data_IF_512921364284
#
_entry.id   IF_512921364284
#
_cell.length_a   1.000
_cell.length_b   1.000
_cell.length_c   1.000
_cell.angle_alpha   90.00
_cell.angle_beta   90.00
_cell.angle_gamma   90.00
#
_symmetry.space_group_name_H-M   'P 1'
#
loop_
_entity.id
_entity.type
_entity.pdbx_description
1 polymer ?
#
# COMPACT_ATOMS: atom_id res chain seq x y z
N UNK A 1 -15.12 -13.72 -1.04
CA UNK A 1 -14.30 -12.53 -1.29
C UNK A 1 -13.62 -13.23 -2.52
N UNK A 2 -13.56 -13.88 -3.42
CA UNK A 2 -13.19 -14.01 -4.62
C UNK A 2 -13.98 -14.19 -5.84
N UNK A 3 -15.37 -13.94 -6.25
CA UNK A 3 -15.79 -14.22 -7.01
C UNK A 3 -15.27 -13.02 -8.14
N UNK A 4 -14.89 -12.34 -7.87
CA UNK A 4 -14.53 -10.75 -8.89
C UNK A 4 -13.26 -11.49 -9.39
N UNK A 5 -12.43 -12.20 -8.90
CA UNK A 5 -10.71 -12.63 -9.42
C UNK A 5 -11.35 -13.83 -10.41
N UNK A 6 -12.00 -14.73 -9.92
CA UNK A 6 -12.64 -15.82 -10.73
C UNK A 6 -13.07 -15.59 -11.48
N UNK A 7 -14.26 -14.18 -12.10
CA UNK A 7 -14.82 -13.67 -13.56
C UNK A 7 -13.90 -13.02 -14.26
N UNK A 8 -12.63 -12.67 -13.78
CA UNK A 8 -11.29 -12.57 -14.35
C UNK A 8 -10.52 -13.73 -14.95
N UNK A 9 -10.52 -15.02 -14.76
CA UNK A 9 -9.98 -16.14 -14.79
C UNK A 9 -8.87 -16.40 -14.24
N UNK A 10 -8.47 -15.49 -12.89
CA UNK A 10 -7.30 -15.38 -12.33
C UNK A 10 -7.47 -17.36 -11.74
N UNK A 11 -6.51 -17.81 -11.66
CA UNK A 11 -6.34 -19.51 -11.21
C UNK A 11 -6.06 -19.04 -9.57
N UNK A 12 -7.09 -19.36 -9.07
CA UNK A 12 -7.58 -18.69 -7.41
C UNK A 12 -6.65 -19.87 -6.83
N UNK A 13 -6.01 -21.27 -7.39
CA UNK A 13 -5.03 -22.03 -6.31
C UNK A 13 -3.91 -21.20 -6.33
N UNK A 14 -3.60 -20.52 -6.86
CA UNK A 14 -2.03 -19.98 -6.92
C UNK A 14 -2.02 -18.63 -7.10
N UNK A 15 -3.35 -17.92 -6.83
CA UNK A 15 -3.63 -16.78 -6.68
C UNK A 15 -2.94 -16.06 -5.23
N UNK A 16 -2.37 -15.25 -4.91
CA UNK A 16 -2.44 -14.79 -3.35
C UNK A 16 -3.32 -14.21 -3.05
N UNK A 17 -4.20 -14.06 -1.84
CA UNK A 17 -5.23 -13.06 -0.92
C UNK A 17 -4.32 -11.87 -1.62
N UNK A 18 -5.44 -10.82 -1.58
CA UNK A 18 -5.13 -9.23 -1.36
C UNK A 18 -6.20 -8.85 -0.17
N UNK A 19 -5.62 -7.99 0.48
CA UNK A 19 -6.03 -7.51 1.31
C UNK A 19 -6.11 -6.39 1.73
N UNK A 20 -7.51 -5.47 1.13
CA UNK A 20 -7.38 -3.91 1.87
C UNK A 20 -7.27 -3.67 2.86
N UNK A 21 -6.16 -2.22 3.18
CA UNK A 21 -6.17 -2.17 4.29
C UNK A 21 -6.48 -0.56 3.88
N UNK A 22 -6.93 0.13 4.72
CA UNK A 22 -8.20 1.33 5.00
C UNK A 22 -7.02 2.41 5.81
N UNK A 23 -6.31 3.22 5.37
CA UNK A 23 -6.20 4.51 6.36
C UNK A 23 -7.23 5.38 6.74
N UNK A 24 -7.09 5.99 8.38
CA UNK A 24 -7.78 6.86 8.71
C UNK A 24 -7.16 7.74 9.66
N UNK A 25 -7.52 8.58 10.26
CA UNK A 25 -6.86 9.72 11.01
C UNK A 25 -6.34 9.10 11.81
N UNK A 26 -6.80 8.17 12.83
CA UNK A 26 -5.43 7.67 13.58
C UNK A 26 -4.25 6.56 12.85
N UNK A 27 -4.74 6.18 11.99
CA UNK A 27 -4.09 4.85 11.28
C UNK A 27 -3.43 5.13 10.61
N UNK A 28 -2.12 4.94 9.89
CA UNK A 28 -1.57 5.02 8.52
C UNK A 28 -0.85 3.50 8.61
N UNK A 29 -1.48 3.00 6.98
CA UNK A 29 -0.83 1.06 6.74
C UNK A 29 0.56 1.57 5.67
N UNK A 30 1.72 0.77 5.75
CA UNK A 30 2.30 0.27 5.25
C UNK A 30 2.69 -1.40 5.08
N UNK A 31 2.95 -1.30 3.65
CA UNK A 31 3.77 -3.02 3.04
C UNK A 31 4.66 -2.81 2.63
N UNK A 32 5.31 -3.96 3.36
CA UNK A 32 6.10 -4.65 3.46
C UNK A 32 6.50 -5.88 2.94
N UNK A 33 7.62 -6.61 2.06
CA UNK A 33 8.05 -8.22 2.59
C UNK A 33 8.87 -8.25 2.87
N UNK A 34 8.87 -8.66 4.64
CA UNK A 34 10.82 -8.82 4.80
C UNK A 34 11.53 -10.49 4.40
N UNK A 35 10.47 -10.91 3.79
CA UNK A 35 11.38 -12.40 3.45
C UNK A 35 11.89 -11.82 1.73
N UNK A 36 11.20 -11.57 0.88
CA UNK A 36 11.15 -11.29 -0.43
C UNK A 36 10.58 -10.23 -1.00
N UNK A 37 9.99 -10.43 -2.44
CA UNK A 37 9.30 -9.20 -2.95
C UNK A 37 7.30 -9.25 -3.22
N UNK A 38 7.27 -9.89 -2.02
CA UNK A 38 5.68 -10.61 -2.54
C UNK A 38 4.54 -8.61 -2.44
N UNK A 39 4.52 -8.56 -3.89
CA UNK A 39 3.46 -7.32 -3.89
C UNK A 39 2.16 -8.28 -4.44
N UNK A 40 0.55 -7.28 -4.93
CA UNK A 40 -0.02 -7.36 -5.56
C UNK A 40 -0.28 -7.37 -6.77
N UNK A 41 1.03 -8.11 -7.27
CA UNK A 41 1.38 -7.61 -8.91
C UNK A 41 0.00 -8.01 -9.74
N UNK A 42 -1.23 -8.54 -9.41
CA UNK A 42 -2.78 -8.93 -10.12
C UNK A 42 -3.02 -7.26 -10.48
N UNK A 43 -3.41 -6.71 -9.48
CA UNK A 43 -3.32 -4.96 -9.34
C UNK A 43 -2.59 -4.10 -9.94
N UNK A 44 -1.23 -4.11 -9.63
CA UNK A 44 -0.39 -3.03 -9.09
C UNK A 44 0.69 -3.24 -10.26
N UNK A 45 0.66 -4.51 -10.71
CA UNK A 45 1.78 -4.64 -11.72
C UNK A 45 3.34 -5.37 -10.81
N UNK A 46 4.42 -4.64 -11.76
CA UNK A 46 6.01 -4.99 -10.78
C UNK A 46 6.29 -4.29 -9.82
N UNK A 47 6.85 -4.79 -8.65
CA UNK A 47 7.15 -3.98 -7.26
C UNK A 47 8.50 -3.09 -8.21
N UNK A 48 8.47 -2.08 -7.56
CA UNK A 48 9.61 -1.11 -7.65
C UNK A 48 10.70 -1.45 -7.27
N UNK A 49 11.44 -1.19 -7.59
CA UNK A 49 13.49 -1.32 -6.87
C UNK A 49 13.78 -1.67 -5.35
N UNK A 50 12.76 -0.21 -5.22
CA UNK A 50 13.32 0.36 -3.59
C UNK A 50 12.72 -0.93 -2.92
N UNK A 51 11.01 -1.05 -3.06
CA UNK A 51 10.36 -2.06 -2.21
C UNK A 51 10.92 -3.23 -2.45
N UNK A 52 11.99 -4.33 -3.28
CA UNK A 52 12.44 -4.91 -2.90
C UNK A 52 14.09 -4.89 -1.99
N UNK A 53 14.48 -4.04 -1.82
CA UNK A 53 15.46 -3.55 -1.28
C UNK A 53 15.88 -4.12 -0.10
N UNK A 54 17.19 -4.59 1.17
CA UNK A 54 17.14 -4.96 1.91
C UNK A 54 17.40 -4.35 3.02
N UNK A 55 17.33 -2.98 2.66
CA UNK A 55 16.97 -1.83 3.57
C UNK A 55 16.15 -1.65 3.53
N UNK A 56 15.07 -1.50 2.41
CA UNK A 56 13.02 -1.02 3.10
C UNK A 56 12.82 -2.11 3.72
N UNK A 57 13.22 -3.76 3.50
CA UNK A 57 12.64 -4.36 3.90
C UNK A 57 12.47 -4.76 5.46
N UNK A 58 13.66 -4.28 6.18
CA UNK A 58 14.04 -4.46 7.43
C UNK A 58 13.82 -3.12 8.03
N UNK A 59 14.29 -1.69 7.61
CA UNK A 59 13.73 -0.41 8.29
C UNK A 59 12.72 0.02 7.89
N UNK A 60 11.66 -0.80 6.95
CA UNK A 60 10.04 -0.14 7.44
C UNK A 60 9.40 -1.19 8.74
N UNK A 61 10.38 -2.14 9.34
CA UNK A 61 9.98 -2.86 10.20
C UNK A 61 10.32 -2.12 11.66
N UNK A 62 11.35 -1.45 11.60
CA UNK A 62 11.86 -0.98 12.80
C UNK A 62 11.86 0.62 12.99
N UNK A 63 11.53 1.43 11.88
CA UNK A 63 11.55 2.41 12.11
C UNK A 63 10.73 3.26 10.45
N UNK A 64 9.33 2.52 10.50
CA UNK A 64 8.44 3.29 9.73
C UNK A 64 8.44 4.53 9.60
N UNK A 65 8.37 5.21 10.57
CA UNK A 65 8.55 6.80 10.69
C UNK A 65 9.13 7.53 10.01
N UNK A 66 10.37 7.34 10.42
CA UNK A 66 11.80 7.39 9.75
C UNK A 66 12.27 7.17 8.13
N UNK A 67 11.61 5.82 7.83
CA UNK A 67 11.41 5.43 5.90
C UNK A 67 10.53 6.48 5.99
N UNK A 68 9.38 6.90 5.85
CA UNK A 68 8.39 7.28 5.43
C UNK A 68 9.04 8.84 5.16
N UNK A 69 9.55 9.74 6.07
CA UNK A 69 10.43 11.36 5.84
C UNK A 69 11.19 10.79 4.93
N UNK A 70 12.25 10.16 4.40
CA UNK A 70 13.18 9.86 3.60
C UNK A 70 12.27 9.61 2.03
N UNK A 71 11.14 9.50 2.11
CA UNK A 71 9.76 9.58 0.97
C UNK A 71 9.47 10.77 0.73
N UNK A 72 9.70 11.51 1.68
CA UNK A 72 9.12 13.10 2.00
C UNK A 72 7.91 13.19 2.37
N UNK A 73 7.73 11.75 3.05
CA UNK A 73 6.01 11.96 4.05
C UNK A 73 6.79 11.95 5.08
N UNK A 74 5.47 12.78 5.99
CA UNK A 74 5.69 13.19 6.94
C UNK A 74 3.98 13.00 7.97
N UNK A 75 4.36 11.76 8.99
CA UNK A 75 3.32 11.33 9.56
C UNK A 75 3.10 11.95 11.07
N UNK A 76 2.14 12.72 11.17
CA UNK A 76 2.47 13.21 12.78
C UNK A 76 2.41 12.02 14.38
N UNK A 77 3.09 12.66 15.36
CA UNK A 77 3.40 11.58 15.96
C UNK A 77 1.96 10.67 17.00
N UNK A 78 0.57 11.49 16.43
CA UNK A 78 -0.85 10.65 17.07
C UNK A 78 -1.14 10.20 15.99
N UNK A 79 -0.41 9.97 15.14
CA UNK A 79 -1.00 8.71 14.22
C UNK A 79 -0.22 7.32 14.48
N UNK A 80 -0.74 6.39 14.50
CA UNK A 80 -0.05 4.84 14.55
C UNK A 80 -0.08 4.74 12.68
N UNK A 81 1.40 4.21 13.14
CA UNK A 81 2.13 3.52 11.56
C UNK A 81 1.98 1.95 12.09
N UNK A 82 1.20 1.51 10.95
CA UNK A 82 1.27 0.10 11.47
C UNK A 82 1.96 -0.48 9.69
N UNK A 83 2.81 -1.58 9.86
CA UNK A 83 3.48 -2.02 9.04
C UNK A 83 2.82 -3.91 8.74
N UNK A 84 2.80 -3.47 7.53
CA UNK A 84 2.07 -5.37 7.45
C UNK A 84 2.80 -6.13 6.53
N UNK A 85 3.36 -7.33 6.54
CA UNK A 85 4.14 -7.75 6.36
C UNK A 85 3.72 -8.55 4.95
N UNK A 86 4.05 -8.61 4.00
CA UNK A 86 3.24 -9.10 2.47
C UNK A 86 3.76 -10.48 2.52
N UNK A 87 3.59 -11.92 1.88
CA UNK A 87 4.01 -13.10 2.24
C UNK A 87 3.61 -13.45 0.99
N UNK A 88 3.88 -15.13 0.60
CA UNK A 88 3.42 -15.46 -0.68
C UNK A 88 2.24 -15.97 -1.30
N UNK A 89 1.08 -16.36 0.52
CA UNK A 89 -0.37 -16.39 0.21
C UNK A 89 -1.28 -14.88 0.91
N UNK A 90 -0.59 -13.78 1.25
CA UNK A 90 -1.20 -12.86 1.69
C UNK A 90 -0.48 -11.63 0.94
N UNK A 91 -1.09 -10.92 0.30
CA UNK A 91 -0.84 -8.92 -0.12
C UNK A 91 -1.36 -8.80 0.49
N UNK A 92 -0.95 -7.57 0.30
CA UNK A 92 -1.63 -6.19 0.99
C UNK A 92 -1.44 -5.28 -0.24
N UNK A 93 -2.91 -4.21 -0.25
CA UNK A 93 -3.03 -2.66 -0.68
C UNK A 93 -3.54 -1.78 0.29
N UNK A 94 -2.79 -0.75 0.49
CA UNK A 94 -3.08 0.40 1.22
C UNK A 94 -4.52 1.03 0.44
N UNK A 95 -5.12 1.64 1.15
CA UNK A 95 -6.49 2.48 0.39
C UNK A 95 -6.04 3.85 1.33
N UNK A 96 -5.77 5.16 0.86
CA UNK A 96 -5.45 5.81 1.42
C UNK A 96 -6.26 6.92 1.46
N UNK A 97 -6.30 7.52 2.43
CA UNK A 97 -7.66 8.38 2.76
C UNK A 97 -8.09 9.68 2.34
N UNK A 98 -9.35 10.00 1.91
CA UNK A 98 -9.43 11.19 0.66
C UNK A 98 -9.13 12.16 1.10
N UNK A 99 -8.38 13.00 0.30
CA UNK A 99 -7.43 14.22 0.28
C UNK A 99 -8.53 15.17 0.91
N UNK A 100 -7.94 16.38 2.08
CA UNK A 100 -9.11 17.73 1.98
C UNK A 100 -9.31 18.14 1.04
N UNK A 101 -10.25 18.93 0.69
CA UNK A 101 -10.47 19.21 -0.60
C UNK A 101 -10.65 19.24 -1.80
N UNK A 102 -11.51 17.92 -1.77
CA UNK A 102 -11.68 17.19 -2.66
C UNK A 102 -13.17 16.84 -2.89
N UNK A 103 -14.09 17.20 -2.09
CA UNK A 103 -15.71 16.92 -1.57
C UNK A 103 -15.85 17.47 -3.15
N UNK A 104 -16.90 16.77 -3.44
CA UNK A 104 -17.46 16.71 -4.98
C UNK A 104 -16.66 16.21 -6.22
N UNK A 105 -15.48 15.92 -6.35
CA UNK A 105 -14.57 15.62 -7.07
C UNK A 105 -15.28 14.01 -7.82
N UNK A 106 -15.05 13.62 -8.89
CA UNK A 106 -15.15 12.34 -9.64
C UNK A 106 -14.44 11.97 -9.39
N UNK A 107 -14.45 9.82 -9.53
CA UNK A 107 -13.89 9.40 -9.36
C UNK A 107 -12.78 9.44 -10.43
N UNK A 108 -12.74 10.16 -11.50
CA UNK A 108 -11.82 10.22 -12.53
C UNK A 108 -10.72 11.36 -11.86
N UNK A 109 -11.01 11.82 -11.12
CA UNK A 109 -10.12 13.21 -10.59
C UNK A 109 -9.58 12.62 -9.51
N UNK A 110 -10.34 12.16 -9.19
CA UNK A 110 -9.51 11.44 -7.98
C UNK A 110 -8.25 10.37 -8.19
N UNK A 111 -8.78 9.28 -9.13
CA UNK A 111 -7.76 8.33 -9.63
C UNK A 111 -6.58 8.89 -10.45
N UNK A 112 -6.38 9.78 -10.62
CA UNK A 112 -5.63 10.94 -11.01
C UNK A 112 -4.31 11.43 -9.99
N UNK A 113 -4.36 11.55 -8.61
CA UNK A 113 -3.59 11.82 -7.35
C UNK A 113 -3.39 10.32 -6.85
N UNK A 114 -3.90 9.05 -7.74
CA UNK A 114 -3.17 8.11 -6.39
C UNK A 114 -2.64 7.70 -7.26
N UNK A 115 -1.50 6.76 -6.79
CA UNK A 115 -0.22 6.23 -7.27
C UNK A 115 0.27 5.22 -6.91
N UNK A 116 0.94 4.50 -7.52
CA UNK A 116 1.77 3.00 -6.80
C UNK A 116 1.96 3.09 -5.46
N UNK A 117 2.85 4.22 -5.39
CA UNK A 117 3.35 4.39 -4.25
C UNK A 117 2.31 4.74 -3.12
N UNK A 118 1.16 5.40 -3.00
CA UNK A 118 0.17 5.88 -2.45
C UNK A 118 -0.45 4.15 -1.75
N UNK A 119 -0.66 3.47 -2.88
CA UNK A 119 -1.32 2.11 -2.32
C UNK A 119 -0.27 1.17 -1.81
N UNK A 120 1.13 1.50 -1.90
CA UNK A 120 1.88 0.58 -0.73
C UNK A 120 2.06 1.50 0.79
N UNK A 121 1.35 2.66 0.48
CA UNK A 121 1.70 3.41 1.90
C UNK A 121 2.80 4.33 2.10
N UNK A 122 3.42 4.51 0.91
CA UNK A 122 4.78 5.44 1.33
C UNK A 122 5.04 7.15 0.89
N UNK A 123 3.79 7.29 0.53
CA UNK A 123 2.78 8.33 0.11
C UNK A 123 1.97 8.69 0.08
N UNK A 124 1.27 9.89 0.40
CA UNK A 124 0.02 10.23 0.94
C UNK A 124 -0.62 11.06 -0.53
N UNK A 125 -1.64 10.83 -0.89
CA UNK A 125 -2.29 11.59 -2.00
C UNK A 125 -2.23 12.92 -1.90
N UNK A 126 -1.73 14.18 -3.16
CA UNK A 126 -2.40 15.23 -2.52
C UNK A 126 -2.86 15.60 -3.97
N UNK A 127 -3.32 16.65 -3.88
CA UNK A 127 -4.10 17.71 -4.72
C UNK A 127 -2.74 18.38 -5.55
#
# INVERSE_FOLDING_TARGET
ANPVIEDFGIDLEHAARIIALENTTDVHNVVVCTLCSCYPRQLMGQPPTWYKSRSYRSRMVYEPRSVLKEFGTHIPDNVTIRTHDSNADMRYIVIPMRPENTTGWTEEKLEKIISRDSLVGVTIPSI
#
